data_IF_075240952272
#
_entry.id   IF_075240952272
#
_cell.length_a   1.000
_cell.length_b   1.000
_cell.length_c   1.000
_cell.angle_alpha   90.00
_cell.angle_beta   90.00
_cell.angle_gamma   90.00
#
_symmetry.space_group_name_H-M   'P 1'
#
loop_
_entity.id
_entity.type
_entity.pdbx_description
1 polymer ?
#
# COMPACT_ATOMS: atom_id res chain seq x y z
N UNK A 1 12.05 -34.43 17.05
CA UNK A 1 10.60 -34.01 16.88
C UNK A 1 10.21 -33.37 17.97
N UNK A 2 10.13 -33.18 18.93
CA UNK A 2 9.60 -31.98 19.78
C UNK A 2 9.49 -31.10 20.22
N UNK A 3 10.94 -30.68 19.15
CA UNK A 3 11.46 -28.81 19.22
C UNK A 3 10.78 -27.93 18.84
N UNK A 4 9.92 -28.18 17.66
CA UNK A 4 9.22 -27.59 16.51
C UNK A 4 7.87 -27.10 16.70
N UNK A 5 7.32 -27.82 17.76
CA UNK A 5 6.07 -27.19 18.45
C UNK A 5 6.35 -26.64 20.01
N UNK A 6 7.59 -26.41 20.01
CA UNK A 6 7.86 -25.52 21.63
C UNK A 6 7.49 -24.16 21.76
N UNK A 7 6.51 -24.06 22.80
CA UNK A 7 6.33 -22.45 23.07
C UNK A 7 6.99 -22.06 23.81
N UNK A 8 7.54 -20.86 23.77
CA UNK A 8 8.18 -20.32 24.80
C UNK A 8 7.47 -19.90 25.79
N UNK A 9 7.95 -20.26 27.42
CA UNK A 9 6.96 -19.63 28.50
C UNK A 9 7.04 -18.14 28.47
N UNK A 10 6.03 -17.80 28.87
CA UNK A 10 5.46 -16.24 29.14
C UNK A 10 6.80 -15.39 30.35
N UNK A 11 7.41 -16.24 31.04
CA UNK A 11 7.87 -15.98 32.06
C UNK A 11 9.34 -15.94 31.45
N UNK A 12 9.77 -16.95 30.67
CA UNK A 12 11.02 -16.43 29.85
C UNK A 12 11.14 -15.28 29.09
N UNK A 13 10.30 -14.85 28.40
CA UNK A 13 9.81 -13.74 27.27
C UNK A 13 9.39 -12.51 28.27
N UNK A 14 8.81 -12.63 29.27
CA UNK A 14 9.42 -11.34 30.30
C UNK A 14 10.89 -11.21 31.18
N UNK A 15 11.08 -12.50 31.27
CA UNK A 15 12.59 -12.01 31.61
C UNK A 15 13.82 -11.37 31.19
N UNK A 16 13.15 -11.95 29.76
CA UNK A 16 14.15 -11.30 28.16
C UNK A 16 13.33 -9.68 28.27
N UNK A 17 12.59 -9.44 28.16
CA UNK A 17 12.33 -8.03 28.45
C UNK A 17 12.97 -7.44 29.55
N UNK A 18 13.00 -7.96 30.78
CA UNK A 18 13.18 -7.03 31.62
C UNK A 18 14.50 -7.44 31.91
N UNK A 19 16.11 -8.16 31.08
CA UNK A 19 17.39 -7.89 31.17
C UNK A 19 17.98 -7.32 30.21
N UNK A 20 17.23 -6.03 29.58
CA UNK A 20 18.03 -5.18 28.99
C UNK A 20 17.64 -3.90 29.36
N UNK A 21 18.25 -2.78 29.32
CA UNK A 21 18.17 -1.15 29.54
C UNK A 21 16.84 -0.59 28.89
N UNK A 22 15.60 -0.77 29.81
CA UNK A 22 14.21 -0.71 29.53
C UNK A 22 14.14 0.79 29.28
N UNK A 23 13.89 0.86 28.34
CA UNK A 23 13.70 2.67 27.92
C UNK A 23 12.00 2.65 28.96
N UNK A 24 12.36 4.45 29.76
CA UNK A 24 11.10 4.90 30.41
C UNK A 24 10.05 4.73 29.30
N UNK A 25 9.42 4.34 30.17
CA UNK A 25 7.26 4.14 29.53
C UNK A 25 6.95 5.77 29.43
N UNK A 26 7.15 6.17 28.53
CA UNK A 26 6.62 7.96 28.35
C UNK A 26 5.27 8.02 27.41
N UNK A 27 5.19 6.92 27.04
CA UNK A 27 3.76 7.09 25.83
C UNK A 27 2.82 6.78 26.75
N UNK A 28 1.82 7.93 26.73
CA UNK A 28 0.58 7.49 27.41
C UNK A 28 -0.25 7.30 26.16
N UNK A 29 -1.85 6.65 26.23
CA UNK A 29 -2.86 6.30 25.17
C UNK A 29 -2.85 6.88 23.97
N UNK A 30 -2.81 8.44 24.04
CA UNK A 30 -2.80 9.33 23.16
C UNK A 30 -1.88 9.25 22.07
N UNK A 31 -0.78 9.31 22.68
CA UNK A 31 0.66 9.15 21.81
C UNK A 31 0.96 7.91 21.20
N UNK A 32 0.02 6.45 21.67
CA UNK A 32 0.47 5.47 21.37
C UNK A 32 -1.01 5.63 20.03
N UNK A 33 -2.19 6.12 20.52
CA UNK A 33 -3.41 6.07 19.18
C UNK A 33 -2.86 7.27 17.97
N UNK A 34 -1.55 7.94 18.45
CA UNK A 34 -1.31 8.75 17.21
C UNK A 34 -0.09 8.00 16.60
N UNK A 35 0.71 7.20 17.44
CA UNK A 35 1.33 6.61 16.47
C UNK A 35 0.88 4.96 15.43
N UNK A 36 -0.14 4.51 15.81
CA UNK A 36 -1.23 3.56 15.18
C UNK A 36 -1.70 4.47 14.03
N UNK A 37 -2.35 5.59 14.47
CA UNK A 37 -2.95 6.78 12.93
C UNK A 37 -1.63 6.81 12.32
N UNK A 38 -0.55 7.34 12.74
CA UNK A 38 0.53 7.72 11.97
C UNK A 38 1.23 6.39 10.89
N UNK A 39 1.11 5.44 11.17
CA UNK A 39 1.17 4.11 11.04
C UNK A 39 0.71 3.72 9.80
N UNK A 40 -0.88 3.82 10.31
CA UNK A 40 -1.94 3.68 8.87
C UNK A 40 -1.97 4.85 7.79
N UNK A 41 -2.01 5.91 7.79
CA UNK A 41 -2.32 7.18 7.10
C UNK A 41 -0.43 7.22 6.39
N UNK A 42 -0.70 6.95 5.60
CA UNK A 42 0.72 6.58 4.36
C UNK A 42 0.26 6.79 2.91
N UNK A 43 1.20 6.41 1.75
CA UNK A 43 1.13 6.60 0.19
C UNK A 43 -0.31 5.85 -0.21
N UNK A 44 -1.06 4.91 0.69
CA UNK A 44 -1.85 4.16 0.13
C UNK A 44 -3.35 4.85 -0.16
N UNK A 45 -3.95 5.48 0.81
CA UNK A 45 -4.97 6.67 0.94
C UNK A 45 -4.50 7.77 -0.40
N UNK A 46 -3.88 8.25 -0.11
CA UNK A 46 -3.70 9.63 -1.73
C UNK A 46 -3.42 8.91 -3.12
N UNK A 47 -2.72 8.18 -2.89
CA UNK A 47 -2.34 7.97 -4.56
C UNK A 47 -3.31 6.53 -5.02
N UNK A 48 -3.51 5.20 -4.29
CA UNK A 48 -4.01 4.05 -4.48
C UNK A 48 -5.40 4.04 -4.46
N UNK A 49 -6.44 5.00 -4.00
CA UNK A 49 -6.85 5.17 -3.82
C UNK A 49 -8.02 5.99 -5.03
N UNK A 50 -7.83 6.93 -6.00
CA UNK A 50 -7.59 6.95 -7.32
C UNK A 50 -7.84 6.34 -7.99
N UNK A 51 -6.66 5.43 -8.15
CA UNK A 51 -6.49 4.32 -9.00
C UNK A 51 -7.33 3.03 -8.86
N UNK A 52 -7.98 2.64 -7.70
CA UNK A 52 -8.63 2.17 -7.42
C UNK A 52 -10.41 2.35 -7.91
N UNK A 53 -10.36 3.40 -7.09
CA UNK A 53 -11.74 4.16 -7.91
C UNK A 53 -11.73 3.94 -9.77
N UNK A 54 -10.51 4.72 -10.46
CA UNK A 54 -10.72 4.38 -11.51
C UNK A 54 -11.21 2.84 -12.71
N UNK A 55 -9.76 2.27 -11.79
CA UNK A 55 -9.44 1.01 -13.06
C UNK A 55 -10.17 -0.06 -12.01
N UNK A 56 -10.33 -0.43 -11.15
CA UNK A 56 -10.79 -1.40 -10.17
C UNK A 56 -12.44 -1.61 -9.93
N UNK A 57 -12.67 -0.73 -9.15
CA UNK A 57 -14.08 -0.70 -8.23
C UNK A 57 -15.75 0.48 -8.91
N UNK A 58 -14.72 1.87 -9.17
CA UNK A 58 -15.39 2.66 -9.46
C UNK A 58 -16.14 3.14 -7.90
N UNK A 59 -17.41 3.58 -8.16
CA UNK A 59 -18.13 4.24 -6.75
C UNK A 59 -18.07 3.10 -5.59
N UNK A 60 -18.04 1.71 -5.76
CA UNK A 60 -18.60 0.94 -5.15
C UNK A 60 -17.16 0.94 -4.36
N UNK A 61 -15.86 1.72 -4.81
CA UNK A 61 -15.05 1.73 -3.61
C UNK A 61 -14.93 1.65 -2.40
N UNK A 62 -16.44 2.42 -1.70
CA UNK A 62 -16.88 3.16 -0.43
C UNK A 62 -16.85 2.01 -0.14
N UNK A 63 -17.95 0.96 -0.57
CA UNK A 63 -18.05 -1.01 0.41
C UNK A 63 -17.20 -1.49 0.46
N UNK A 64 -15.59 -1.40 -0.53
CA UNK A 64 -14.79 -1.94 -0.37
C UNK A 64 -13.87 -1.52 0.78
N UNK A 65 -14.09 -0.56 1.24
CA UNK A 65 -13.65 0.27 2.52
C UNK A 65 -14.20 -0.42 3.48
N UNK A 66 -15.35 -0.55 3.39
CA UNK A 66 -16.29 -1.05 4.29
C UNK A 66 -16.20 -2.73 4.84
N UNK A 67 -15.79 -3.29 3.62
CA UNK A 67 -15.40 -4.98 4.01
C UNK A 67 -13.98 -5.02 4.40
N UNK A 68 -12.95 -4.25 3.84
CA UNK A 68 -11.45 -4.28 4.61
C UNK A 68 -11.44 -3.87 6.03
N UNK A 69 -12.64 -2.91 6.34
CA UNK A 69 -12.40 -2.34 7.43
C UNK A 69 -12.70 -3.14 8.83
N UNK A 70 -13.87 -4.23 8.20
CA UNK A 70 -14.32 -4.84 9.10
C UNK A 70 -13.48 -6.04 9.12
N UNK A 71 -13.33 -6.23 8.35
CA UNK A 71 -11.63 -7.65 8.59
C UNK A 71 -10.98 -7.42 9.48
N UNK A 72 -10.53 -5.66 9.01
CA UNK A 72 -9.48 -5.39 10.47
C UNK A 72 -9.82 -5.05 11.69
N UNK A 73 -11.24 -4.60 11.95
CA UNK A 73 -11.27 -4.26 13.29
C UNK A 73 -11.77 -6.38 13.84
N UNK A 74 -12.14 -7.03 13.12
CA UNK A 74 -11.87 -7.93 14.01
C UNK A 74 -10.27 -8.79 14.11
N UNK A 75 -9.46 -8.57 13.29
CA UNK A 75 -7.87 -8.93 13.62
C UNK A 75 -7.53 -8.00 14.69
N UNK A 76 -8.13 -6.33 14.50
CA UNK A 76 -7.54 -5.94 15.87
C UNK A 76 -8.04 -5.80 17.04
N UNK A 77 -8.99 -6.59 17.16
CA UNK A 77 -9.77 -7.13 18.40
C UNK A 77 -8.74 -8.23 19.14
N UNK A 78 -8.66 -9.16 18.30
CA UNK A 78 -7.43 -10.36 18.38
C UNK A 78 -5.94 -9.98 18.74
N UNK A 79 -5.66 -8.88 18.20
CA UNK A 79 -4.25 -8.27 18.58
C UNK A 79 -4.64 -7.39 19.92
N UNK A 80 -5.61 -6.71 20.13
CA UNK A 80 -5.29 -5.99 21.70
C UNK A 80 -5.88 -7.33 22.56
N UNK A 81 -6.20 -8.75 22.35
CA UNK A 81 -6.86 -9.27 23.35
C UNK A 81 -5.08 -9.69 23.62
N UNK A 82 -3.84 -10.04 22.45
CA UNK A 82 -2.94 -10.81 23.01
C UNK A 82 -2.22 -9.90 23.78
N UNK A 83 -2.11 -8.53 23.31
CA UNK A 83 -1.46 -7.32 23.44
C UNK A 83 -1.55 -7.04 25.30
N UNK A 84 -3.12 -7.29 25.95
CA UNK A 84 -3.06 -7.34 27.10
C UNK A 84 -2.92 -8.50 27.64
N UNK A 85 -2.78 -9.87 27.50
CA UNK A 85 -2.60 -10.84 28.16
C UNK A 85 -0.86 -10.87 28.20
N UNK A 86 -0.11 -10.10 27.18
CA UNK A 86 1.69 -10.45 26.72
C UNK A 86 2.15 -9.03 27.12
N UNK A 87 2.19 -8.32 28.02
CA UNK A 87 2.86 -6.76 27.66
C UNK A 87 4.19 -7.02 27.57
N UNK A 88 4.62 -7.37 26.85
CA UNK A 88 6.00 -7.13 26.21
C UNK A 88 6.41 -6.62 24.70
N UNK A 89 7.24 -6.16 24.55
CA UNK A 89 7.53 -5.42 23.21
C UNK A 89 7.61 -6.64 22.21
N UNK A 90 6.13 -6.94 21.50
CA UNK A 90 6.20 -7.71 20.93
C UNK A 90 4.95 -7.50 19.07
N UNK A 91 5.76 -8.34 18.50
CA UNK A 91 4.25 -8.38 17.56
C UNK A 91 4.10 -9.56 17.21
N UNK A 92 3.29 -9.82 16.03
CA UNK A 92 2.41 -11.35 16.00
C UNK A 92 3.20 -12.59 15.56
N UNK A 93 4.80 -12.17 15.57
CA UNK A 93 5.94 -13.18 16.43
C UNK A 93 5.72 -13.79 17.25
N UNK A 94 5.81 -12.89 18.49
CA UNK A 94 5.91 -13.09 19.83
C UNK A 94 4.64 -13.75 20.22
N UNK A 95 3.35 -13.62 19.73
CA UNK A 95 2.22 -13.85 19.80
C UNK A 95 2.25 -15.42 19.38
N UNK A 96 2.46 -15.50 18.82
CA UNK A 96 2.63 -16.97 17.55
C UNK A 96 3.21 -17.92 18.46
N UNK A 97 4.62 -17.32 19.02
CA UNK A 97 5.68 -18.07 19.47
C UNK A 97 4.76 -18.84 21.31
N UNK A 98 4.39 -17.54 22.03
CA UNK A 98 3.85 -17.78 23.13
C UNK A 98 2.55 -19.00 22.42
N UNK A 99 1.68 -18.92 21.24
CA UNK A 99 0.59 -19.74 21.47
C UNK A 99 0.40 -20.73 21.05
N UNK A 100 1.33 -20.82 19.39
CA UNK A 100 1.18 -22.19 18.27
C UNK A 100 2.49 -22.45 18.23
N UNK A 101 3.43 -22.13 18.67
CA UNK A 101 4.90 -22.86 19.26
C UNK A 101 6.14 -22.34 18.02
N UNK A 102 7.17 -22.31 18.24
CA UNK A 102 8.50 -22.59 16.97
C UNK A 102 8.25 -22.32 15.22
N UNK A 103 7.53 -23.74 15.42
CA UNK A 103 7.82 -23.07 13.64
C UNK A 103 6.55 -22.54 13.26
N UNK A 104 5.29 -22.29 13.69
CA UNK A 104 4.78 -21.20 13.34
C UNK A 104 5.12 -19.33 13.46
N UNK A 105 5.52 -19.94 14.45
CA UNK A 105 6.14 -18.39 15.04
C UNK A 105 7.61 -18.27 13.48
N UNK A 106 8.14 -19.23 13.49
CA UNK A 106 9.19 -18.99 12.53
C UNK A 106 8.48 -18.60 11.13
N UNK A 107 7.52 -19.54 10.81
CA UNK A 107 6.77 -18.96 9.57
C UNK A 107 6.56 -17.52 9.37
N UNK A 108 5.72 -17.62 10.38
CA UNK A 108 5.35 -15.70 10.52
C UNK A 108 6.24 -14.76 10.60
N UNK A 109 7.51 -14.97 11.47
CA UNK A 109 8.50 -14.21 11.32
C UNK A 109 9.23 -13.67 10.25
N UNK A 110 9.33 -14.89 9.39
CA UNK A 110 9.82 -14.70 7.79
C UNK A 110 8.28 -13.87 7.10
N UNK A 111 7.49 -14.44 7.04
CA UNK A 111 6.45 -13.12 6.32
C UNK A 111 6.43 -12.19 6.51
N UNK A 112 6.05 -11.72 7.99
CA UNK A 112 6.38 -10.27 8.46
C UNK A 112 7.87 -9.89 8.14
N UNK A 113 9.17 -9.90 7.81
CA UNK A 113 10.11 -9.54 7.44
C UNK A 113 10.04 -9.18 5.62
N UNK A 114 9.31 -10.47 5.16
CA UNK A 114 9.02 -10.25 4.00
C UNK A 114 8.22 -8.80 3.59
N UNK A 115 6.97 -8.85 4.35
CA UNK A 115 5.87 -7.67 4.81
C UNK A 115 6.03 -6.84 4.82
N UNK A 116 6.82 -6.05 5.77
CA UNK A 116 7.82 -4.98 6.12
C UNK A 116 8.67 -4.12 4.92
N UNK A 117 9.54 -5.20 4.54
CA UNK A 117 10.42 -5.27 3.47
C UNK A 117 9.54 -4.50 1.76
N UNK A 118 8.58 -5.19 1.71
CA UNK A 118 7.38 -5.35 0.52
C UNK A 118 6.79 -3.73 0.69
N UNK A 119 6.36 -3.75 1.91
CA UNK A 119 5.83 -2.09 2.37
C UNK A 119 6.75 -1.11 2.57
N UNK A 120 7.84 -1.63 2.68
CA UNK A 120 8.96 0.05 2.62
C UNK A 120 9.13 0.08 1.90
N UNK A 121 8.97 -0.94 0.30
CA UNK A 121 9.32 -0.49 -0.80
C UNK A 121 8.23 0.24 -1.86
N UNK A 122 7.13 0.13 -1.38
CA UNK A 122 5.95 0.58 -1.84
C UNK A 122 5.79 1.69 -1.40
N UNK A 123 6.17 2.13 0.10
CA UNK A 123 5.87 3.48 0.66
C UNK A 123 7.15 4.30 -0.23
N UNK A 124 8.25 4.19 -0.30
CA UNK A 124 8.76 4.59 -0.87
C UNK A 124 9.08 5.08 -2.33
N UNK A 125 8.27 3.85 -3.27
CA UNK A 125 7.70 4.57 -4.87
C UNK A 125 6.99 4.95 -4.46
N UNK A 126 5.89 5.12 -3.41
CA UNK A 126 4.74 6.56 -3.20
C UNK A 126 5.13 7.51 -3.02
N UNK A 127 6.11 7.69 -2.03
CA UNK A 127 6.65 8.96 -1.86
C UNK A 127 7.64 9.93 -3.17
N UNK A 128 8.45 8.68 -4.03
CA UNK A 128 9.10 9.36 -4.95
C UNK A 128 7.46 10.03 -5.98
N UNK A 129 7.00 9.24 -6.37
CA UNK A 129 5.82 9.93 -6.84
C UNK A 129 5.63 11.58 -6.99
N UNK A 130 5.58 11.27 -5.47
CA UNK A 130 5.11 12.93 -5.11
C UNK A 130 6.05 13.86 -5.27
N UNK A 131 6.84 13.50 -4.86
CA UNK A 131 8.93 14.24 -5.33
C UNK A 131 8.58 14.70 -7.19
N UNK A 132 8.15 13.64 -7.92
CA UNK A 132 8.51 14.13 -9.27
C UNK A 132 6.99 15.07 -9.66
N UNK A 133 5.93 14.76 -9.23
CA UNK A 133 5.15 15.90 -9.44
C UNK A 133 5.37 17.12 -8.48
N UNK A 134 5.69 17.20 -7.65
CA UNK A 134 6.25 18.26 -6.61
C UNK A 134 7.00 19.18 -7.79
N UNK A 135 8.49 18.73 -7.93
CA UNK A 135 9.15 19.10 -9.18
C UNK A 135 9.11 19.30 -10.54
N UNK A 136 7.72 18.71 -11.11
CA UNK A 136 6.81 19.26 -11.74
C UNK A 136 6.28 20.43 -12.07
N UNK A 137 5.68 20.46 -11.16
CA UNK A 137 4.90 21.65 -10.67
C UNK A 137 5.94 22.92 -10.21
N UNK A 138 7.19 22.76 -10.17
CA UNK A 138 7.62 24.00 -10.34
C UNK A 138 8.73 24.06 -11.00
N UNK A 139 8.63 23.38 -12.40
CA UNK A 139 9.15 23.52 -13.46
C UNK A 139 10.13 22.43 -14.23
N UNK A 140 10.88 21.69 -13.16
CA UNK A 140 11.45 20.35 -12.95
C UNK A 140 10.90 19.64 -13.50
N UNK A 141 10.92 19.42 -14.92
CA UNK A 141 10.52 18.16 -15.53
C UNK A 141 11.71 16.93 -15.51
N UNK A 142 11.49 16.27 -14.63
CA UNK A 142 12.63 15.23 -14.09
C UNK A 142 12.20 14.13 -15.10
N UNK A 143 13.20 13.42 -16.23
CA UNK A 143 13.13 12.11 -16.75
C UNK A 143 12.50 11.07 -16.26
N UNK A 144 11.35 10.52 -16.71
CA UNK A 144 11.01 9.29 -16.36
C UNK A 144 11.98 8.39 -16.17
N UNK A 145 12.97 8.19 -16.83
CA UNK A 145 13.92 7.04 -16.78
C UNK A 145 14.32 7.05 -15.10
N UNK A 146 14.73 8.27 -14.50
CA UNK A 146 15.29 8.18 -13.17
C UNK A 146 14.09 7.70 -11.90
N UNK A 147 12.99 8.46 -12.08
CA UNK A 147 11.81 8.38 -10.97
C UNK A 147 10.43 7.57 -11.32
N UNK A 148 10.19 6.70 -11.84
CA UNK A 148 9.95 5.24 -12.33
C UNK A 148 9.78 4.17 -11.63
N UNK A 149 9.23 3.17 -11.61
CA UNK A 149 9.75 1.77 -11.22
C UNK A 149 10.14 0.80 -12.70
N UNK A 150 11.85 0.31 -12.22
CA UNK A 150 11.98 -0.54 -13.33
C UNK A 150 10.74 -1.83 -14.22
N UNK A 151 9.80 -1.82 -13.53
CA UNK A 151 8.70 -3.18 -13.90
C UNK A 151 7.39 -2.20 -13.55
N UNK A 152 6.70 -2.42 -14.75
CA UNK A 152 5.54 -2.15 -14.93
C UNK A 152 4.92 -3.35 -15.34
N UNK A 153 3.71 -3.63 -15.17
CA UNK A 153 2.27 -3.83 -15.61
C UNK A 153 1.82 -3.73 -16.49
N UNK A 154 1.39 -4.22 -17.82
CA UNK A 154 0.74 -3.17 -18.73
C UNK A 154 -0.56 -3.58 -18.03
N UNK A 155 -1.31 -2.13 -18.33
CA UNK A 155 -2.90 -2.16 -18.02
C UNK A 155 -3.93 -3.16 -18.29
N UNK A 156 -3.05 -2.98 -19.80
CA UNK A 156 -4.52 -3.75 -20.54
C UNK A 156 -3.65 -5.63 -21.07
N UNK A 157 -2.48 -5.42 -21.15
CA UNK A 157 -1.70 -7.20 -21.58
C UNK A 157 -1.85 -7.91 -20.17
N UNK A 158 -1.34 -7.37 -19.15
CA UNK A 158 -0.44 -8.09 -18.03
C UNK A 158 1.03 -8.66 -18.12
N UNK A 159 1.59 -8.17 -19.08
CA UNK A 159 2.61 -8.38 -19.10
C UNK A 159 3.67 -7.47 -19.01
N UNK A 160 4.56 -8.58 -18.12
CA UNK A 160 5.91 -7.24 -17.45
C UNK A 160 6.41 -6.58 -18.13
N UNK A 161 6.28 -5.15 -18.30
CA UNK A 161 7.04 -4.63 -19.21
C UNK A 161 8.94 -4.22 -18.44
N UNK A 162 9.50 -3.96 -18.97
CA UNK A 162 10.89 -3.26 -18.00
C UNK A 162 11.37 -2.28 -18.58
N UNK A 163 10.39 -1.25 -17.98
CA UNK A 163 9.96 0.10 -18.24
C UNK A 163 9.48 0.87 -17.79
N UNK A 164 8.87 2.41 -18.00
CA UNK A 164 7.90 3.02 -18.37
C UNK A 164 7.04 3.40 -19.14
N UNK A 165 5.59 3.10 -19.63
CA UNK A 165 5.33 3.09 -20.35
C UNK A 165 4.37 4.76 -20.09
N UNK A 166 5.28 5.80 -20.93
CA UNK A 166 4.65 7.23 -21.45
C UNK A 166 3.70 7.63 -22.01
N UNK A 167 2.47 7.73 -21.60
CA UNK A 167 1.64 8.34 -22.44
C UNK A 167 2.25 9.77 -23.24
N UNK A 168 2.51 9.18 -24.49
CA UNK A 168 3.02 10.27 -25.85
C UNK A 168 1.94 10.96 -25.91
N UNK A 169 1.83 12.20 -25.68
CA UNK A 169 1.25 13.69 -25.98
C UNK A 169 1.60 14.08 -27.72
N UNK A 170 0.99 14.61 -28.39
CA UNK A 170 1.00 15.64 -29.75
C UNK A 170 2.08 16.86 -29.11
N UNK A 171 2.78 17.57 -29.94
CA UNK A 171 3.04 18.73 -29.95
C UNK A 171 1.96 19.81 -29.27
N UNK A 172 0.58 19.62 -29.64
CA UNK A 172 -0.46 20.00 -29.50
C UNK A 172 -1.20 19.91 -27.86
N UNK A 173 -0.34 18.84 -27.37
CA UNK A 173 -1.10 18.16 -25.88
C UNK A 173 -2.18 17.45 -26.17
N UNK A 174 -2.63 16.69 -27.08
CA UNK A 174 -3.46 15.97 -27.20
C UNK A 174 -3.23 14.03 -27.35
N UNK A 175 -3.99 13.64 -26.77
CA UNK A 175 -3.67 12.29 -26.74
C UNK A 175 -3.74 11.47 -28.39
N UNK A 176 -2.95 10.88 -28.42
CA UNK A 176 -3.08 10.07 -30.23
C UNK A 176 -4.31 8.70 -29.73
N UNK A 177 -4.96 8.76 -30.42
CA UNK A 177 -5.92 7.63 -30.27
C UNK A 177 -6.39 7.06 -31.75
N UNK A 178 -5.89 6.00 -31.72
CA UNK A 178 -6.49 4.69 -32.75
C UNK A 178 -7.77 4.03 -33.00
N UNK A 179 -7.89 3.73 -34.03
CA UNK A 179 -9.45 3.19 -33.95
C UNK A 179 -9.13 1.82 -34.32
N UNK A 180 -8.93 0.57 -33.78
CA UNK A 180 -8.64 -0.57 -34.15
C UNK A 180 -10.21 -1.22 -34.39
N UNK A 181 -10.61 -2.56 -36.01
CA UNK A 181 -11.45 -3.30 -36.03
C UNK A 181 -11.14 -4.37 -35.75
N UNK A 182 -11.76 -5.37 -34.84
CA UNK A 182 -11.39 -6.23 -34.28
C UNK A 182 -11.81 -7.35 -35.20
N UNK A 183 -12.16 -8.99 -35.16
CA UNK A 183 -11.76 -9.63 -36.32
C UNK A 183 -13.50 -10.11 -36.70
N UNK A 184 -14.26 -9.26 -36.06
CA UNK A 184 -15.66 -9.25 -35.95
C UNK A 184 -16.10 -7.83 -36.34
N UNK A 185 -15.47 -7.10 -36.74
CA UNK A 185 -16.17 -6.12 -37.51
C UNK A 185 -16.53 -4.96 -36.25
N UNK A 186 -16.18 -4.95 -35.12
CA UNK A 186 -16.49 -3.60 -34.57
C UNK A 186 -15.22 -3.06 -34.53
N UNK A 187 -15.73 -1.25 -34.29
CA UNK A 187 -14.65 -0.84 -34.02
C UNK A 187 -14.32 -0.21 -32.64
N UNK A 188 -12.85 -0.31 -32.24
CA UNK A 188 -12.65 -0.31 -30.73
C UNK A 188 -12.08 1.21 -30.78
N UNK A 189 -11.74 1.92 -29.75
CA UNK A 189 -11.43 3.05 -29.55
C UNK A 189 -10.22 1.99 -28.42
N UNK A 190 -8.63 2.27 -29.00
CA UNK A 190 -7.95 1.85 -28.47
C UNK A 190 -6.53 2.61 -28.19
N UNK A 191 -5.89 2.95 -27.13
CA UNK A 191 -4.73 4.35 -26.60
C UNK A 191 -4.05 3.54 -27.29
N UNK A 192 -3.60 3.97 -28.95
CA UNK A 192 -1.78 3.46 -29.21
C UNK A 192 -1.15 3.80 -28.42
N UNK A 193 -0.30 2.81 -27.69
CA UNK A 193 1.08 2.71 -27.32
C UNK A 193 2.11 3.38 -28.06
N UNK A 194 2.37 4.52 -29.04
CA UNK A 194 2.90 4.62 -30.24
C UNK A 194 3.94 3.90 -30.62
N UNK A 195 3.68 2.61 -31.54
CA UNK A 195 4.78 2.35 -32.83
C UNK A 195 5.94 3.57 -33.16
N UNK A 196 6.87 3.94 -33.28
CA UNK A 196 7.48 4.39 -33.52
C UNK A 196 8.58 4.06 -34.59
N UNK A 197 8.81 3.67 -35.64
CA UNK A 197 9.80 2.76 -36.69
C UNK A 197 10.13 1.69 -35.99
N UNK A 198 9.09 1.05 -36.28
CA UNK A 198 8.97 -0.73 -36.25
C UNK A 198 10.34 -1.19 -35.02
N UNK A 199 10.38 -0.67 -33.89
CA UNK A 199 10.57 -1.13 -32.25
C UNK A 199 10.22 -0.81 -31.27
N UNK A 200 10.22 -1.83 -30.70
CA UNK A 200 9.67 -1.06 -29.07
C UNK A 200 10.35 0.01 -28.36
N UNK A 201 9.74 1.06 -28.30
CA UNK A 201 10.75 2.18 -27.11
C UNK A 201 10.41 1.75 -26.22
N UNK A 202 10.69 1.20 -25.49
CA UNK A 202 10.54 0.57 -23.84
C UNK A 202 11.41 1.57 -23.24
N UNK A 203 10.96 2.54 -22.79
CA UNK A 203 12.05 3.70 -21.62
C UNK A 203 12.47 3.15 -20.66
N UNK A 204 13.47 2.74 -21.08
CA UNK A 204 14.57 1.40 -19.88
C UNK A 204 14.36 2.33 -18.80
N UNK A 205 13.84 2.16 -17.93
CA UNK A 205 13.96 2.99 -16.63
C UNK A 205 14.63 1.49 -15.70
N UNK A 206 16.09 2.24 -14.76
CA UNK A 206 16.77 1.18 -14.72
C UNK A 206 16.56 1.13 -13.06
N UNK A 207 16.00 1.95 -12.27
CA UNK A 207 16.21 2.10 -10.98
C UNK A 207 15.31 3.44 -10.93
N UNK A 208 13.69 3.61 -9.60
CA UNK A 208 13.67 4.57 -8.84
C UNK A 208 14.69 5.32 -8.01
N UNK A 209 14.80 6.53 -8.45
CA UNK A 209 16.12 6.72 -7.40
C UNK A 209 15.91 7.63 -6.54
N UNK A 210 15.21 8.52 -6.57
CA UNK A 210 14.35 9.09 -5.38
C UNK A 210 13.75 8.10 -4.31
N UNK A 211 12.99 6.88 -4.78
CA UNK A 211 12.89 5.67 -3.58
C UNK A 211 13.62 5.23 -3.54
N UNK A 212 15.13 4.71 -3.41
CA UNK A 212 16.49 4.24 -3.26
C UNK A 212 17.50 5.44 -2.63
N UNK A 213 17.46 6.48 -3.11
CA UNK A 213 17.68 7.58 -1.92
C UNK A 213 17.25 7.62 -0.93
N UNK A 214 15.65 8.13 -0.77
CA UNK A 214 14.83 7.86 0.60
C UNK A 214 15.22 6.53 1.61
N UNK A 215 14.86 5.62 0.96
CA UNK A 215 14.80 4.36 1.74
C UNK A 215 16.39 4.57 2.72
N UNK A 216 17.47 4.56 1.46
CA UNK A 216 18.77 5.28 1.79
C UNK A 216 19.20 5.83 3.15
N UNK A 217 18.82 7.18 2.85
CA UNK A 217 18.40 8.38 4.12
C UNK A 217 17.87 7.60 5.39
N UNK A 218 16.81 6.92 4.95
CA UNK A 218 15.86 6.50 6.16
C UNK A 218 16.54 5.68 6.78
N UNK A 219 17.40 4.47 5.92
CA UNK A 219 18.10 3.29 6.96
C UNK A 219 19.41 4.24 7.48
N UNK A 220 20.29 5.29 7.17
CA UNK A 220 21.28 6.14 7.45
C UNK A 220 20.57 6.10 9.05
N UNK A 221 19.45 7.16 9.10
CA UNK A 221 18.74 7.83 10.13
C UNK A 221 18.59 6.62 11.10
N UNK A 222 17.81 5.33 10.51
CA UNK A 222 17.69 4.58 11.72
C UNK A 222 18.94 3.78 12.16
N UNK A 223 19.76 3.60 11.78
CA UNK A 223 21.04 3.15 11.99
C UNK A 223 22.03 3.92 13.06
N UNK A 224 21.67 5.59 12.78
CA UNK A 224 22.34 6.32 13.61
C UNK A 224 21.49 6.09 14.84
N UNK A 225 20.22 5.75 15.15
CA UNK A 225 19.29 5.74 16.25
C UNK A 225 18.65 6.63 16.37
N UNK A 226 16.96 6.43 16.25
CA UNK A 226 16.31 7.58 16.25
C UNK A 226 15.59 7.89 17.94
N UNK A 227 16.62 9.26 18.60
CA UNK A 227 15.48 9.16 19.35
C UNK A 227 14.86 10.20 19.65
N UNK A 228 13.63 9.93 19.16
CA UNK A 228 12.37 10.71 18.84
C UNK A 228 11.62 11.34 20.25
N UNK A 229 11.03 12.37 20.28
CA UNK A 229 10.22 12.77 21.39
C UNK A 229 8.72 12.61 20.80
N UNK A 230 8.19 11.69 21.73
CA UNK A 230 6.94 11.91 21.35
C UNK A 230 6.07 12.59 20.91
N UNK A 231 6.26 13.64 21.21
CA UNK A 231 5.36 14.86 20.62
C UNK A 231 5.92 15.87 19.41
N UNK A 232 6.77 15.01 18.76
CA UNK A 232 7.37 15.19 17.31
C UNK A 232 6.43 14.23 16.49
N UNK A 233 6.53 13.17 16.64
CA UNK A 233 5.41 12.19 16.22
C UNK A 233 4.33 12.55 16.17
N UNK A 234 3.61 12.96 17.37
CA UNK A 234 2.06 13.54 17.36
C UNK A 234 1.90 14.44 16.61
N UNK A 235 2.59 15.34 16.39
CA UNK A 235 2.82 16.44 15.10
C UNK A 235 2.66 16.24 14.22
N UNK A 236 3.67 15.25 13.64
CA UNK A 236 3.59 14.34 12.65
C UNK A 236 2.50 14.03 11.78
N UNK A 237 1.24 13.06 12.68
CA UNK A 237 0.22 12.84 12.12
C UNK A 237 -0.90 13.67 12.79
N UNK A 238 -1.16 14.88 13.31
CA UNK A 238 -1.75 16.08 13.02
C UNK A 238 -1.54 16.68 11.96
N UNK A 239 -0.62 16.78 11.31
CA UNK A 239 -0.50 17.37 9.52
C UNK A 239 -1.20 16.27 8.79
N UNK A 240 -0.91 14.73 8.78
CA UNK A 240 -1.29 14.15 8.18
C UNK A 240 -2.85 13.96 8.00
N UNK A 241 -3.15 14.06 9.27
CA UNK A 241 -5.11 14.38 9.58
C UNK A 241 -5.58 15.37 8.79
N UNK A 242 -4.97 16.52 9.54
CA UNK A 242 -5.16 17.98 9.13
C UNK A 242 -5.54 17.91 7.10
N UNK A 243 -4.22 17.44 6.98
CA UNK A 243 -4.57 17.16 4.97
C UNK A 243 -5.42 16.31 4.96
N UNK A 244 -6.16 15.11 5.51
CA UNK A 244 -6.90 14.27 4.88
C UNK A 244 -8.37 15.05 5.12
N UNK A 245 -8.04 15.56 6.49
CA UNK A 245 -9.95 16.34 6.84
C UNK A 245 -9.57 17.80 5.95
N UNK A 246 -8.74 18.39 5.04
CA UNK A 246 -8.90 19.31 4.56
C UNK A 246 -9.44 19.28 2.98
N UNK A 247 -8.80 17.66 2.62
CA UNK A 247 -9.27 17.08 1.41
C UNK A 247 -10.69 16.91 0.81
N UNK A 248 -11.29 16.22 2.50
CA UNK A 248 -12.47 15.62 2.56
C UNK A 248 -13.33 16.71 2.66
N UNK A 249 -13.15 17.91 3.50
CA UNK A 249 -13.75 19.51 3.47
C UNK A 249 -14.24 20.44 2.36
N UNK A 250 -13.15 20.28 1.55
CA UNK A 250 -13.26 21.05 0.20
C UNK A 250 -13.69 20.08 -0.84
N UNK A 251 -13.21 19.06 -0.45
CA UNK A 251 -14.04 17.60 -1.60
C UNK A 251 -15.56 17.69 -1.63
N UNK A 252 -15.88 17.85 -0.52
CA UNK A 252 -17.31 17.67 -0.18
C UNK A 252 -18.16 18.51 -1.22
N UNK A 253 -17.69 19.99 -1.20
CA UNK A 253 -18.18 21.10 -1.75
C UNK A 253 -18.31 20.38 -3.37
N UNK A 254 -17.42 19.86 -4.08
CA UNK A 254 -17.65 19.22 -5.26
C UNK A 254 -17.92 18.08 -5.85
N UNK A 255 -18.92 17.16 -4.66
CA UNK A 255 -19.44 16.32 -4.79
C UNK A 255 -20.21 16.23 -6.10
N UNK A 256 -20.61 15.52 -7.06
CA UNK A 256 -21.85 15.34 -7.81
C UNK A 256 -22.47 14.02 -7.93
N UNK A 257 -23.58 13.71 -7.34
CA UNK A 257 -23.94 12.47 -7.19
C UNK A 257 -24.65 11.63 -8.67
N UNK A 258 -24.29 12.24 -9.58
CA UNK A 258 -24.36 11.83 -10.99
C UNK A 258 -23.01 10.62 -11.16
N UNK A 259 -22.11 10.98 -10.64
CA UNK A 259 -20.95 9.89 -10.59
C UNK A 259 -20.94 8.55 -9.73
N UNK A 260 -22.42 8.74 -9.42
CA UNK A 260 -22.44 7.29 -8.41
C UNK A 260 -23.67 6.56 -9.21
N UNK A 261 -24.90 7.10 -10.27
CA UNK A 261 -25.74 6.38 -11.33
C UNK A 261 -25.09 4.54 -11.33
N UNK A 262 -24.16 5.05 -11.63
CA UNK A 262 -23.68 3.46 -12.05
C UNK A 262 -22.51 3.37 -10.99
N UNK A 263 -22.64 2.80 -10.07
CA UNK A 263 -21.99 2.90 -8.84
C UNK A 263 -20.92 1.56 -8.58
N UNK A 264 -21.56 0.20 -9.29
CA UNK A 264 -21.09 -0.64 -9.31
C UNK A 264 -20.55 -1.38 -11.21
N UNK A 265 -19.72 -0.73 -11.58
CA UNK A 265 -19.22 -0.48 -13.11
C UNK A 265 -18.30 -1.96 -13.59
N UNK A 266 -18.19 -2.41 -12.54
CA UNK A 266 -17.14 -3.59 -12.30
C UNK A 266 -17.62 -5.03 -11.51
N UNK A 267 -19.22 -4.84 -11.12
CA UNK A 267 -19.68 -5.47 -10.43
C UNK A 267 -19.29 -5.88 -9.01
N UNK A 268 -19.85 -6.13 -8.09
CA UNK A 268 -19.57 -6.53 -6.44
C UNK A 268 -18.83 -7.55 -6.56
N UNK A 269 -17.95 -8.31 -7.16
CA UNK A 269 -16.83 -9.54 -7.52
C UNK A 269 -15.98 -9.03 -7.75
N UNK A 270 -14.94 -10.36 -7.58
CA UNK A 270 -13.35 -10.05 -7.81
C UNK A 270 -13.09 -10.63 -6.74
N UNK A 271 -13.49 -11.88 -6.07
CA UNK A 271 -12.85 -12.34 -5.34
C UNK A 271 -11.77 -13.60 -6.09
N UNK A 272 -10.75 -13.37 -5.61
CA UNK A 272 -9.36 -14.23 -6.29
C UNK A 272 -9.06 -15.10 -5.20
N UNK A 273 -8.81 -16.42 -5.13
CA UNK A 273 -7.58 -17.37 -4.54
C UNK A 273 -6.60 -17.86 -5.95
N UNK A 274 -5.64 -17.93 -5.00
CA UNK A 274 -4.39 -18.40 -5.84
C UNK A 274 -4.20 -17.82 -7.33
N UNK A 275 -4.87 -16.38 -7.24
CA UNK A 275 -4.75 -16.37 -8.97
C UNK A 275 -5.53 -16.42 -9.78
N UNK A 276 -6.55 -17.42 -8.84
CA UNK A 276 -7.82 -17.53 -10.11
C UNK A 276 -9.08 -17.25 -9.73
N UNK A 277 -9.83 -16.44 -10.73
CA UNK A 277 -11.02 -16.08 -10.02
C UNK A 277 -12.10 -16.73 -10.02
N UNK A 278 -12.46 -16.71 -8.51
CA UNK A 278 -14.00 -17.51 -8.25
C UNK A 278 -15.39 -16.84 -8.77
N UNK A 279 -15.06 -15.77 -8.50
CA UNK A 279 -16.30 -14.60 -9.01
C UNK A 279 -15.90 -13.41 -8.90
N UNK A 280 -16.51 -12.83 -10.33
CA UNK A 280 -16.19 -10.89 -10.67
C UNK A 280 -15.76 -11.56 -12.11
N UNK A 281 -15.37 -10.21 -12.54
CA UNK A 281 -15.04 -9.49 -13.65
C UNK A 281 -13.20 -9.71 -13.67
N UNK A 282 -12.65 -10.05 -14.92
CA UNK A 282 -11.08 -10.52 -15.01
C UNK A 282 -10.57 -8.85 -16.20
N UNK A 283 -10.16 -7.98 -15.67
CA UNK A 283 -9.65 -7.10 -16.56
C UNK A 283 -8.92 -7.63 -17.47
N UNK A 284 -8.75 -6.80 -19.00
CA UNK A 284 -7.78 -7.35 -19.51
C UNK A 284 -6.71 -7.74 -19.82
N UNK A 285 -5.65 -7.63 -18.73
CA UNK A 285 -4.55 -8.06 -17.93
C UNK A 285 -4.97 -9.35 -17.50
N UNK A 286 -5.52 -10.21 -16.75
CA UNK A 286 -5.78 -11.43 -16.12
C UNK A 286 -6.19 -10.82 -14.68
N UNK A 287 -6.27 -9.66 -14.26
CA UNK A 287 -6.60 -9.26 -12.74
C UNK A 287 -7.65 -9.38 -12.50
N UNK A 288 -7.74 -9.22 -11.24
CA UNK A 288 -9.50 -9.30 -10.84
C UNK A 288 -10.01 -8.05 -10.59
N UNK A 289 -10.95 -7.72 -10.98
CA UNK A 289 -11.98 -6.16 -11.00
C UNK A 289 -12.96 -6.95 -10.26
N UNK A 290 -13.67 -5.39 -9.56
CA UNK A 290 -14.62 -5.20 -9.14
C UNK A 290 -14.75 -4.98 -7.74
N UNK A 291 -15.78 -4.71 -6.76
CA UNK A 291 -15.71 -4.35 -5.15
C UNK A 291 -14.87 -5.33 -4.58
N UNK A 292 -15.03 -6.37 -4.30
CA UNK A 292 -13.85 -7.24 -3.37
C UNK A 292 -12.68 -7.19 -4.01
N UNK A 293 -12.19 -7.21 -5.38
CA UNK A 293 -11.12 -6.87 -5.74
C UNK A 293 -10.45 -5.60 -5.36
N UNK A 294 -11.23 -4.95 -5.43
CA UNK A 294 -10.89 -3.51 -4.81
C UNK A 294 -10.27 -3.71 -2.60
N UNK A 295 -11.41 -4.25 -2.42
CA UNK A 295 -11.31 -4.20 -0.46
C UNK A 295 -9.88 -5.46 -0.62
N UNK A 296 -9.71 -5.93 -1.15
CA UNK A 296 -8.15 -7.15 -1.20
C UNK A 296 -6.77 -5.39 -1.60
N UNK A 297 -7.20 -4.92 -2.37
CA UNK A 297 -6.31 -3.56 -2.71
C UNK A 297 -6.33 -2.70 -1.16
N UNK A 298 -7.45 -2.26 -0.99
CA UNK A 298 -7.51 -1.19 -0.33
C UNK A 298 -6.60 -1.92 1.26
N UNK A 299 -7.14 -3.27 1.13
CA UNK A 299 -6.64 -3.97 3.21
C UNK A 299 -5.21 -3.34 3.35
N UNK A 300 -4.37 -2.81 2.07
CA UNK A 300 -3.02 -2.56 2.49
C UNK A 300 -2.82 -0.94 3.36
N UNK A 301 -4.49 -0.53 2.91
CA UNK A 301 -4.27 0.78 4.13
C UNK A 301 -4.63 0.54 5.39
N UNK A 302 -4.91 -0.32 6.03
CA UNK A 302 -4.93 -0.53 6.93
C UNK A 302 -3.87 -1.44 7.93
N UNK A 303 -2.40 -1.21 6.99
CA UNK A 303 -1.56 -2.19 7.66
C UNK A 303 -0.63 -0.77 8.58
N UNK A 304 -0.06 -1.37 9.59
CA UNK A 304 0.33 -0.23 10.74
C UNK A 304 -0.13 -0.48 11.96
N UNK A 305 -1.26 -0.67 12.61
CA UNK A 305 -1.82 -1.02 13.71
C UNK A 305 -1.17 -2.00 14.37
N UNK A 306 -0.48 -2.70 14.49
CA UNK A 306 0.14 -3.97 14.87
C UNK A 306 1.30 -2.83 15.49
N UNK A 307 2.19 -1.84 14.99
CA UNK A 307 2.98 -1.19 15.59
C UNK A 307 2.70 -0.85 16.97
N UNK A 308 1.15 -0.42 17.13
CA UNK A 308 1.05 0.06 18.46
C UNK A 308 1.37 -1.43 19.56
N UNK A 309 0.75 -2.82 19.19
CA UNK A 309 1.20 -3.69 20.14
C UNK A 309 2.82 -4.50 20.26
N UNK A 310 3.51 -3.56 19.46
CA UNK A 310 5.13 -3.57 19.39
C UNK A 310 5.54 -2.45 20.77
N UNK A 311 5.28 -1.77 21.72
CA UNK A 311 4.95 -0.60 22.45
C UNK A 311 4.90 -0.71 23.93
#
# INVERSE_FOLDING_TARGET
>A
MNQIFKTKSLEHVMAESEGGERLKRVLGPWSLTALGIGAIIGTGIFVLVGQAARDITGPALMLSFVVAGLACIFAALCYAEFASMAPVAGSAYTYAYLTLGELMAWVIGWDLVLEYAVASCTVAHGWSKYLGKLLAMMGMAVPGVVHEAPFSLHPNTGEVIVGHVEKLKDLEGNDIKVKEKDASGQEREIYDLKKVDGKEVVTRTYLDLPAALIALAITAILVKGIKESAGFNALMVAIKVSVVLLVIGVGAFYVDPKNWENFAPYGFGGLSFFGHVVWGELRPNGLPRGMLAGAAMIFFFYFGFDAVSTN
#
